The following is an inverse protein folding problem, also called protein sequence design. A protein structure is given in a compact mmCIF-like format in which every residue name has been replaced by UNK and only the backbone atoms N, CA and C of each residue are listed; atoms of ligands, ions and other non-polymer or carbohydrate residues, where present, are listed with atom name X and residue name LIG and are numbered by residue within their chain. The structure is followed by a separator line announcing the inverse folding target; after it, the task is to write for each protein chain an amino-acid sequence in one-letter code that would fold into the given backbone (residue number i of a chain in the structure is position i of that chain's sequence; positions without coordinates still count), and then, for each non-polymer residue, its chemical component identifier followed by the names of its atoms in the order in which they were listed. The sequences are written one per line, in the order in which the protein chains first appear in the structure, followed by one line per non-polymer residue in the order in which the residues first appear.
data_IF_433199481840
#
_entry.id   IF_433199481840
#
_cell.length_a   1.000
_cell.length_b   1.000
_cell.length_c   1.000
_cell.angle_alpha   90.00
_cell.angle_beta   90.00
_cell.angle_gamma   90.00
#
_symmetry.space_group_name_H-M   'P 1'
#
loop_
_entity.id
_entity.type
_entity.pdbx_description
1 polymer ?
#
# COMPACT_ATOMS: atom_id res chain seq x y z
N UNK A 1 -8.92 13.63 6.49
CA UNK A 1 -9.06 13.15 5.34
C UNK A 1 -9.17 11.45 5.27
N UNK A 2 -7.75 10.97 6.15
CA UNK A 2 -7.42 9.63 6.09
C UNK A 2 -8.38 8.56 6.27
N UNK A 3 -9.31 9.15 7.40
CA UNK A 3 -10.24 8.44 8.40
C UNK A 3 -11.63 8.05 7.61
N UNK A 4 -11.88 9.48 6.51
CA UNK A 4 -12.63 9.40 5.74
C UNK A 4 -12.76 8.64 4.52
N UNK A 5 -11.34 8.43 3.79
CA UNK A 5 -11.04 7.56 2.98
C UNK A 5 -10.78 5.99 3.34
N UNK A 6 -10.57 6.13 4.79
CA UNK A 6 -10.54 4.11 5.08
C UNK A 6 -12.12 3.83 5.32
N UNK A 7 -13.13 5.16 5.31
CA UNK A 7 -14.45 4.32 5.52
C UNK A 7 -15.28 4.06 4.23
N UNK A 8 -14.64 4.42 3.55
CA UNK A 8 -15.40 4.52 2.00
C UNK A 8 -14.14 3.55 1.26
N UNK A 9 -13.39 2.82 2.06
CA UNK A 9 -12.51 1.76 0.58
C UNK A 9 -13.19 0.76 0.10
N UNK A 10 -14.53 0.85 0.40
CA UNK A 10 -15.40 -0.80 -0.46
C UNK A 10 -15.89 -0.09 -1.44
N UNK A 11 -16.00 1.18 -1.94
CA UNK A 11 -16.95 1.90 -2.60
C UNK A 11 -16.19 3.03 -3.47
N UNK A 12 -15.74 2.46 -4.49
CA UNK A 12 -14.27 2.57 -5.96
C UNK A 12 -15.03 4.41 -6.22
N UNK A 13 -16.10 4.56 -6.20
CA UNK A 13 -16.74 5.96 -6.85
C UNK A 13 -16.67 6.94 -5.67
N UNK A 14 -16.70 6.52 -4.07
CA UNK A 14 -17.01 7.91 -3.50
C UNK A 14 -14.93 7.73 -2.75
N UNK A 15 -14.22 6.74 -2.66
CA UNK A 15 -13.19 7.01 -2.90
C UNK A 15 -12.49 8.27 -3.46
N UNK A 16 -12.59 7.48 -5.21
CA UNK A 16 -12.22 8.53 -6.31
C UNK A 16 -12.54 9.71 -5.74
N UNK A 17 -13.60 10.08 -5.68
CA UNK A 17 -14.34 11.59 -5.37
C UNK A 17 -13.14 12.00 -4.10
N UNK A 18 -12.99 11.23 -3.07
CA UNK A 18 -12.28 11.98 -2.01
C UNK A 18 -10.99 12.00 -2.59
N UNK A 19 -10.45 11.11 -2.88
CA UNK A 19 -8.85 11.31 -3.43
C UNK A 19 -8.92 12.93 -4.23
N UNK A 20 -9.79 13.25 -5.13
CA UNK A 20 -9.83 13.84 -6.24
C UNK A 20 -9.71 15.31 -5.20
N UNK A 21 -11.02 15.01 -4.11
CA UNK A 21 -10.76 16.32 -3.18
C UNK A 21 -9.23 16.67 -2.17
N UNK A 22 -8.61 15.35 -1.92
CA UNK A 22 -7.29 15.49 -1.49
C UNK A 22 -6.50 16.32 -2.40
N UNK A 23 -6.85 15.73 -3.70
CA UNK A 23 -5.37 16.67 -4.63
C UNK A 23 -6.47 18.14 -4.40
N UNK A 24 -7.57 18.67 -4.52
CA UNK A 24 -7.71 20.05 -4.74
C UNK A 24 -7.29 20.79 -3.43
N UNK A 25 -6.84 19.65 -1.75
CA UNK A 25 -6.84 20.06 -0.82
C UNK A 25 -4.82 20.62 -0.80
N UNK A 26 -4.49 19.91 -2.09
CA UNK A 26 -2.99 19.98 -1.92
C UNK A 26 -2.47 18.91 -1.17
N UNK A 27 -3.48 18.04 -0.52
CA UNK A 27 -2.67 16.55 0.01
C UNK A 27 -2.45 15.50 -0.96
N UNK A 28 -1.15 15.21 -0.75
CA UNK A 28 -1.17 14.02 -1.78
C UNK A 28 -1.13 12.69 -1.36
N UNK A 29 -1.44 12.13 -1.96
CA UNK A 29 -2.05 10.95 -1.63
C UNK A 29 -1.12 9.71 -2.61
N UNK A 30 0.00 9.07 -1.47
CA UNK A 30 0.95 8.58 -2.39
C UNK A 30 0.62 7.40 -2.06
N UNK A 31 1.33 6.26 -2.80
CA UNK A 31 0.91 4.99 -3.51
C UNK A 31 1.15 3.86 -2.12
N UNK A 32 0.50 3.12 -2.36
CA UNK A 32 0.65 2.23 -1.10
C UNK A 32 2.07 1.53 -1.48
N UNK A 33 2.78 1.32 0.15
CA UNK A 33 4.19 1.13 0.59
C UNK A 33 4.44 -0.40 1.56
N UNK A 34 4.83 -1.24 1.02
CA UNK A 34 4.85 -2.78 2.06
C UNK A 34 5.38 -2.30 3.46
N UNK A 35 6.06 -1.37 2.84
CA UNK A 35 6.79 -1.16 4.72
C UNK A 35 5.99 0.34 5.48
N UNK A 36 5.29 0.92 4.38
CA UNK A 36 4.84 2.24 5.26
C UNK A 36 3.40 1.94 5.59
N UNK A 37 2.47 1.23 4.10
CA UNK A 37 0.95 1.31 3.96
C UNK A 37 0.70 0.20 5.27
N UNK A 38 -0.50 0.15 5.35
CA UNK A 38 -1.48 -0.91 6.41
C UNK A 38 -2.94 -0.98 5.78
N UNK A 39 -3.58 -2.17 6.23
CA UNK A 39 -5.06 -2.06 5.78
C UNK A 39 -5.90 -0.90 5.44
N UNK A 40 -5.76 0.20 6.20
CA UNK A 40 -6.04 1.49 6.20
C UNK A 40 -5.49 2.39 5.92
N UNK A 41 -6.11 3.48 5.61
CA UNK A 41 -5.17 4.61 5.10
C UNK A 41 -4.74 5.58 6.35
N UNK A 42 -3.65 5.76 5.83
CA UNK A 42 -2.39 6.20 6.88
C UNK A 42 -1.60 7.55 6.59
N UNK A 43 -1.68 8.41 7.52
CA UNK A 43 -0.92 9.73 7.00
C UNK A 43 0.70 9.91 7.83
N UNK A 44 1.79 9.93 6.52
CA UNK A 44 3.08 9.93 6.95
C UNK A 44 3.09 10.52 7.55
N UNK A 45 4.72 10.75 8.16
CA UNK A 45 5.41 12.10 8.92
C UNK A 45 5.46 13.22 8.44
N UNK A 46 5.63 13.39 6.93
CA UNK A 46 5.30 14.51 6.10
C UNK A 46 4.01 15.19 5.90
N UNK A 47 3.20 14.60 6.44
CA UNK A 47 1.72 15.02 6.67
C UNK A 47 1.18 14.22 5.40
N UNK A 48 1.40 13.78 4.24
CA UNK A 48 0.92 13.17 2.96
C UNK A 48 -0.14 12.12 3.50
N UNK A 49 -0.77 11.20 2.54
CA UNK A 49 -1.83 10.33 3.02
C UNK A 49 -1.19 8.84 2.73
N UNK A 50 -0.96 8.35 3.08
CA UNK A 50 -0.34 6.70 1.96
C UNK A 50 -1.79 5.94 1.94
N UNK A 51 -1.72 5.24 0.89
CA UNK A 51 -2.72 3.92 0.57
C UNK A 51 -2.59 3.06 0.77
N UNK A 52 -3.97 2.74 2.01
CA UNK A 52 -4.05 1.49 2.41
C UNK A 52 -3.95 0.39 1.24
N UNK A 53 -3.20 -0.55 2.00
CA UNK A 53 -3.47 -1.84 1.12
C UNK A 53 -4.59 -2.60 1.21
N UNK A 54 -5.44 -2.52 1.43
CA UNK A 54 -6.95 -3.07 2.00
C UNK A 54 -7.73 -2.41 0.78
N UNK A 55 -7.21 -1.19 0.18
CA UNK A 55 -7.84 -0.94 -0.91
C UNK A 55 -7.82 -1.23 -1.91
N UNK A 56 -6.57 -2.24 -2.41
CA UNK A 56 -6.03 -2.65 -3.78
C UNK A 56 -7.19 -3.60 -3.84
N UNK A 57 -7.75 -3.65 -5.31
CA UNK A 57 -8.61 -5.17 -5.53
C UNK A 57 -7.46 -5.96 -5.78
N UNK A 58 -8.23 -7.22 -5.04
CA UNK A 58 -7.46 -8.02 -5.10
C UNK A 58 -6.38 -8.50 -4.10
N UNK A 59 -6.83 -7.73 -3.11
CA UNK A 59 -5.57 -7.49 -1.82
C UNK A 59 -6.87 -8.15 -0.73
N UNK A 60 -6.64 -9.07 0.06
CA UNK A 60 -7.44 -9.08 1.63
C UNK A 60 -6.82 -8.45 2.69
N UNK A 61 -7.86 -8.11 3.68
CA UNK A 61 -7.01 -7.95 4.78
C UNK A 61 -6.16 -8.89 5.71
N UNK A 62 -6.84 -9.67 5.34
CA UNK A 62 -5.82 -10.92 6.53
C UNK A 62 -4.57 -11.16 5.48
N UNK A 63 -4.79 -11.02 3.90
CA UNK A 63 -3.03 -10.36 3.64
C UNK A 63 -2.44 -9.49 3.66
N UNK A 64 -3.30 -8.48 3.88
CA UNK A 64 -2.23 -7.05 4.63
C UNK A 64 -2.06 -7.47 6.34
N UNK A 65 -2.84 -7.98 6.94
CA UNK A 65 -2.04 -8.38 8.43
C UNK A 65 -1.06 -9.30 8.49
N UNK A 66 -0.95 -9.89 7.18
CA UNK A 66 0.41 -11.31 7.20
C UNK A 66 1.59 -10.52 6.89
N UNK A 67 1.46 -9.52 6.03
CA UNK A 67 2.70 -8.70 5.88
C UNK A 67 2.84 -7.78 6.75
N UNK A 68 2.25 -7.20 7.44
CA UNK A 68 2.15 -6.30 9.08
C UNK A 68 3.01 -7.05 9.61
N UNK A 69 2.66 -7.97 9.96
CA UNK A 69 2.89 -9.17 11.14
C UNK A 69 4.60 -10.00 10.55
N UNK A 70 4.67 -10.22 9.07
CA UNK A 70 6.11 -10.94 8.46
C UNK A 70 6.64 -9.47 9.07
N UNK A 71 6.60 -7.90 8.94
CA UNK A 71 7.51 -7.15 8.86
C UNK A 71 7.90 -7.07 10.50
N UNK A 72 6.71 -6.79 11.48
CA UNK A 72 6.99 -6.71 12.85
C UNK A 72 7.93 -8.11 13.71
N UNK A 73 7.57 -9.11 12.90
CA UNK A 73 8.36 -10.43 13.54
C UNK A 73 9.58 -10.69 12.91
N UNK A 74 9.92 -9.86 11.68
CA UNK A 74 11.51 -10.04 11.26
C UNK A 74 12.46 -9.41 11.43
N UNK A 75 13.23 -8.65 10.62
CA UNK A 75 14.91 -8.41 11.03
C UNK A 75 13.96 -6.82 10.50
N UNK A 76 13.30 -6.40 10.89
CA UNK A 76 12.30 -5.08 10.38
C UNK A 76 11.94 -5.01 8.67
N UNK A 77 12.19 -3.97 8.06
CA UNK A 77 11.33 -3.46 7.27
C UNK A 77 12.15 -4.24 5.80
N UNK A 78 11.22 -4.54 4.61
CA UNK A 78 11.68 -5.52 3.85
C UNK A 78 12.83 -4.91 3.35
N UNK A 79 13.38 -5.29 3.02
CA UNK A 79 14.91 -4.62 1.64
C UNK A 79 14.62 -5.17 0.17
N UNK A 80 13.81 -6.19 -0.22
CA UNK A 80 13.76 -6.61 -1.25
C UNK A 80 12.66 -6.99 -1.62
N UNK A 81 11.65 -7.04 -2.66
CA UNK A 81 10.76 -7.81 -3.26
C UNK A 81 11.09 -9.55 -2.56
N UNK A 82 12.32 -10.15 -3.15
CA UNK A 82 12.86 -11.27 -2.39
C UNK A 82 12.32 -11.66 -1.16
N UNK A 83 12.94 -10.67 -0.17
CA UNK A 83 12.34 -10.61 0.95
C UNK A 83 11.23 -10.65 1.49
N UNK A 84 10.47 -10.05 0.57
CA UNK A 84 9.07 -10.14 0.80
C UNK A 84 8.57 -11.78 0.94
N UNK A 85 9.01 -11.77 -0.28
CA UNK A 85 8.02 -13.34 -0.89
C UNK A 85 8.81 -14.41 0.20
N UNK A 86 9.88 -14.37 0.61
CA UNK A 86 10.28 -15.45 1.45
C UNK A 86 9.59 -15.41 2.79
N UNK A 87 9.50 -14.39 3.26
CA UNK A 87 9.15 -13.94 4.88
C UNK A 87 7.52 -13.89 4.76
N UNK A 88 6.36 -13.95 3.80
CA UNK A 88 4.85 -13.85 3.56
C UNK A 88 4.56 -15.45 3.61
N UNK A 89 3.30 -15.69 4.02
CA UNK A 89 2.50 -16.88 3.69
C UNK A 89 2.21 -17.17 2.71
N UNK A 90 2.33 -17.55 1.70
CA UNK A 90 1.60 -18.12 0.63
C UNK A 90 1.15 -18.73 0.07
N UNK A 91 0.43 -18.93 1.57
CA UNK A 91 -1.15 -19.76 1.60
C UNK A 91 -2.25 -18.45 1.90
N UNK A 92 -1.97 -17.39 2.33
CA UNK A 92 -2.69 -16.35 2.90
C UNK A 92 -2.54 -15.60 1.73
N UNK A 93 -1.25 -15.31 1.47
CA UNK A 93 -0.73 -14.18 0.04
C UNK A 93 -0.93 -14.73 -1.00
N UNK A 94 -1.95 -14.66 -1.88
CA UNK A 94 -2.02 -15.89 -3.08
C UNK A 94 -1.27 -14.83 -4.24
N UNK A 95 -0.42 -15.19 -5.24
CA UNK A 95 0.18 -14.71 -6.59
C UNK A 95 -0.73 -13.60 -6.94
N UNK A 96 -1.92 -14.06 -7.12
CA UNK A 96 -3.02 -12.59 -7.43
C UNK A 96 -2.74 -11.44 -6.89
N UNK A 97 -2.60 -11.77 -5.39
CA UNK A 97 -2.51 -10.86 -4.11
C UNK A 97 -1.19 -9.95 -4.80
N UNK A 98 -0.07 -10.71 -4.82
CA UNK A 98 1.38 -10.36 -5.17
C UNK A 98 1.45 -9.30 -6.27
N UNK A 99 0.83 -9.75 -7.44
CA UNK A 99 0.44 -9.55 -8.97
C UNK A 99 -0.23 -7.94 -8.49
N UNK A 100 -1.22 -8.03 -7.57
CA UNK A 100 -1.94 -6.89 -7.25
C UNK A 100 -1.25 -5.47 -6.85
N UNK A 101 -0.11 -6.02 -5.56
CA UNK A 101 0.60 -5.52 -5.06
C UNK A 101 1.71 -4.58 -5.90
N UNK A 102 2.31 -5.47 -6.60
CA UNK A 102 2.99 -4.98 -8.25
C UNK A 102 2.62 -4.06 -8.66
N UNK A 103 1.30 -4.48 -9.27
CA UNK A 103 0.77 -2.96 -10.13
C UNK A 103 0.37 -2.30 -9.08
N UNK A 104 0.18 -2.08 -8.23
CA UNK A 104 -0.46 -0.81 -7.48
C UNK A 104 0.94 0.31 -6.83
N UNK A 105 2.15 -0.82 -7.22
CA UNK A 105 2.98 0.14 -6.76
C UNK A 105 3.83 -0.01 -5.08
N UNK A 106 3.44 -0.79 -4.93
CA UNK A 106 3.45 -1.33 -3.35
C UNK A 106 4.96 -1.85 -3.43
N UNK A 107 5.87 -2.17 -4.23
CA UNK A 107 7.09 -2.34 -4.26
C UNK A 107 7.77 -1.28 -4.60
N UNK A 108 7.34 -0.16 -5.19
CA UNK A 108 8.37 1.23 -5.82
C UNK A 108 9.23 1.90 -4.74
N UNK A 109 8.73 1.40 -3.52
CA UNK A 109 9.81 1.88 -2.34
C UNK A 109 11.06 1.41 -2.28
N UNK A 110 11.38 0.00 -2.97
CA UNK A 110 12.75 -0.85 -2.97
C UNK A 110 13.66 0.21 -3.57
N UNK A 111 15.00 0.27 -3.57
CA UNK A 111 16.16 0.72 -3.95
C UNK A 111 16.40 -0.48 -5.06
N UNK A 112 16.16 -0.24 -6.38
CA UNK A 112 16.35 -1.15 -7.18
C UNK A 112 15.67 -0.92 -8.44
N UNK A 113 14.42 -0.72 -7.88
CA UNK A 113 13.36 -0.94 -9.14
C UNK A 113 12.89 0.49 -9.30
N UNK A 114 13.41 1.41 -9.55
CA UNK A 114 13.18 2.81 -10.07
C UNK A 114 13.15 3.04 -11.38
N UNK A 115 12.27 2.15 -11.77
CA UNK A 115 11.71 2.13 -13.14
C UNK A 115 11.11 4.05 -13.26
N UNK A 116 12.35 4.83 -13.61
CA UNK A 116 11.96 5.82 -14.23
C UNK A 116 10.62 6.45 -14.56
N UNK A 117 9.72 6.99 -13.46
CA UNK A 117 9.23 8.07 -13.77
C UNK A 117 8.75 8.69 -12.68
N UNK A 118 10.23 9.08 -12.09
CA UNK A 118 10.73 10.93 -12.73
C UNK A 118 10.45 11.41 -14.03
N UNK A 119 9.36 12.14 -14.80
CA UNK A 119 9.81 12.74 -15.17
C UNK A 119 8.56 13.21 -16.13
N UNK A 120 7.80 14.18 -15.76
CA UNK A 120 6.89 15.00 -16.24
C UNK A 120 5.13 14.92 -15.56
#
# INVERSE_FOLDING_TARGET
MAATLSRNLNDIEELTKLMDECKRMKIEVLGPDVNESIDTFTVNKKGNIRFGMGGIKGVGSSAVDNIVKARESGDGPFTSAFNFIERISLNVVNRKTIESLVYAGAFDGFEGYAGSNTLQ
#
